data_IF_375783207938
#
_entry.id   IF_375783207938
#
_cell.length_a   1.000
_cell.length_b   1.000
_cell.length_c   1.000
_cell.angle_alpha   90.00
_cell.angle_beta   90.00
_cell.angle_gamma   90.00
#
_symmetry.space_group_name_H-M   'P 1'
#
loop_
_entity.id
_entity.type
_entity.pdbx_description
1 polymer ?
#
# COMPACT_ATOMS: atom_id res chain seq x y z
N UNK A 1 -16.54 -11.40 47.60
CA UNK A 1 -15.24 -10.60 47.72
C UNK A 1 -14.32 -10.47 46.63
N UNK A 2 -13.93 -12.40 45.80
CA UNK A 2 -13.56 -12.60 44.59
C UNK A 2 -13.93 -11.68 43.16
N UNK A 3 -15.61 -11.72 43.25
CA UNK A 3 -16.16 -11.41 42.43
C UNK A 3 -15.91 -9.56 42.22
N UNK A 4 -15.21 -9.00 43.23
CA UNK A 4 -15.14 -7.18 43.61
C UNK A 4 -14.04 -7.05 42.91
N UNK A 5 -12.64 -8.17 43.12
CA UNK A 5 -11.17 -8.08 42.88
C UNK A 5 -11.04 -8.22 41.58
N UNK A 6 -11.32 -9.44 41.01
CA UNK A 6 -11.75 -9.68 39.73
C UNK A 6 -12.13 -8.35 39.18
N UNK A 7 -13.00 -7.95 39.19
CA UNK A 7 -13.68 -6.66 38.58
C UNK A 7 -12.89 -5.60 38.69
N UNK A 8 -11.83 -5.01 39.58
CA UNK A 8 -11.17 -4.56 39.91
C UNK A 8 -9.70 -4.71 38.94
N UNK A 9 -9.40 -5.69 39.31
CA UNK A 9 -8.29 -6.39 38.00
C UNK A 9 -8.01 -5.94 36.70
N UNK A 10 -9.32 -6.51 36.37
CA UNK A 10 -9.79 -6.23 34.66
C UNK A 10 -9.95 -4.93 34.74
N UNK A 11 -10.46 -3.88 35.07
CA UNK A 11 -10.58 -2.94 35.01
C UNK A 11 -9.07 -2.02 35.08
N UNK A 12 -8.02 -2.54 36.05
CA UNK A 12 -6.90 -1.89 35.60
C UNK A 12 -6.26 -2.35 34.44
N UNK A 13 -6.18 -3.40 33.97
CA UNK A 13 -5.67 -4.14 32.62
C UNK A 13 -6.32 -3.55 31.47
N UNK A 14 -7.50 -3.12 31.75
CA UNK A 14 -8.10 -2.33 30.47
C UNK A 14 -7.39 -0.78 30.56
N UNK A 15 -6.97 -0.65 31.54
CA UNK A 15 -6.44 0.97 31.67
C UNK A 15 -5.33 0.80 30.74
N UNK A 16 -4.38 -0.72 31.32
CA UNK A 16 -3.02 -0.72 30.89
C UNK A 16 -3.13 -1.11 29.24
N UNK A 17 -3.90 -1.40 29.17
CA UNK A 17 -3.91 -2.02 27.38
C UNK A 17 -4.60 -0.99 26.50
N UNK A 18 -5.36 -0.25 27.18
CA UNK A 18 -6.00 1.22 25.85
C UNK A 18 -4.75 2.08 26.15
N UNK A 19 -3.64 2.23 27.31
CA UNK A 19 -2.79 3.26 27.54
C UNK A 19 -1.80 2.89 26.31
N UNK A 20 -1.49 1.65 26.00
CA UNK A 20 -0.58 1.09 25.38
C UNK A 20 -0.90 1.22 24.06
N UNK A 21 -2.28 1.12 23.80
CA UNK A 21 -2.93 1.05 22.30
C UNK A 21 -3.02 2.85 21.88
N UNK A 22 -2.98 3.74 22.89
CA UNK A 22 -2.89 4.90 22.78
C UNK A 22 -1.56 5.36 21.87
N UNK A 23 -0.54 5.09 23.41
CA UNK A 23 1.02 5.28 22.80
C UNK A 23 1.65 4.41 21.88
N UNK A 24 0.66 3.19 21.41
CA UNK A 24 1.07 2.46 19.53
C UNK A 24 0.41 3.20 18.53
N UNK A 25 -0.76 4.04 19.13
CA UNK A 25 -1.59 4.80 17.71
C UNK A 25 -0.66 6.02 17.80
N UNK A 26 0.19 6.52 18.41
CA UNK A 26 0.88 7.93 18.86
C UNK A 26 1.56 7.31 17.72
N UNK A 27 2.53 6.41 18.03
CA UNK A 27 3.85 6.32 16.99
C UNK A 27 3.23 6.09 15.60
N UNK A 28 2.71 4.95 15.41
CA UNK A 28 1.88 4.60 14.12
C UNK A 28 1.18 6.11 13.29
N UNK A 29 0.45 6.63 13.89
CA UNK A 29 0.16 7.86 13.19
C UNK A 29 1.27 9.13 12.77
N UNK A 30 2.29 8.68 13.45
CA UNK A 30 3.36 9.70 12.94
C UNK A 30 3.31 11.34 13.19
N UNK A 31 2.47 11.36 14.49
CA UNK A 31 2.07 12.76 15.04
C UNK A 31 2.93 13.66 15.43
N UNK A 32 4.61 13.37 15.75
CA UNK A 32 5.45 13.99 15.45
C UNK A 32 5.73 14.34 14.47
N UNK A 33 5.78 13.53 13.37
CA UNK A 33 6.83 14.00 12.11
C UNK A 33 5.01 15.71 11.67
N UNK A 34 4.16 15.13 11.72
CA UNK A 34 3.08 16.28 11.46
C UNK A 34 3.67 17.76 12.09
N UNK A 35 3.73 17.74 13.31
CA UNK A 35 4.37 18.95 14.75
C UNK A 35 5.74 19.42 14.29
N UNK A 36 6.53 18.24 14.05
CA UNK A 36 7.88 18.85 13.87
C UNK A 36 9.00 18.90 12.63
N UNK A 37 8.05 18.20 11.33
CA UNK A 37 8.41 18.00 9.89
C UNK A 37 7.96 19.63 9.45
N UNK A 38 6.85 20.48 9.88
CA UNK A 38 6.73 21.64 8.86
C UNK A 38 7.79 22.58 9.66
N UNK A 39 8.66 22.53 10.72
CA UNK A 39 9.38 23.57 11.18
C UNK A 39 11.44 23.05 10.81
N UNK A 40 10.88 22.24 10.05
CA UNK A 40 12.25 21.74 9.03
C UNK A 40 13.31 21.51 9.85
N UNK A 41 12.81 20.94 11.31
CA UNK A 41 14.00 20.55 12.36
C UNK A 41 15.18 19.59 11.91
N UNK A 42 15.88 19.62 12.90
CA UNK A 42 16.87 18.19 12.65
C UNK A 42 16.51 16.88 12.97
N UNK A 43 14.98 16.70 13.16
CA UNK A 43 14.81 15.61 13.35
C UNK A 43 13.88 15.08 12.22
N UNK A 44 12.94 16.47 10.87
CA UNK A 44 12.83 16.25 9.61
C UNK A 44 14.07 15.34 8.68
N UNK A 45 15.03 16.29 8.54
CA UNK A 45 16.45 15.74 7.79
C UNK A 45 16.43 14.74 8.08
N UNK A 46 16.61 13.81 9.37
CA UNK A 46 17.75 12.70 9.99
C UNK A 46 15.97 11.62 9.16
N UNK A 47 14.55 12.25 9.48
CA UNK A 47 14.04 10.87 9.16
C UNK A 47 13.51 10.88 7.39
N UNK A 48 13.64 12.23 6.93
CA UNK A 48 13.75 12.48 5.32
C UNK A 48 15.09 11.49 4.43
N UNK A 49 16.08 12.08 5.28
CA UNK A 49 17.32 10.99 5.01
C UNK A 49 17.11 9.23 5.40
N UNK A 50 16.56 9.18 6.13
CA UNK A 50 16.41 7.82 6.36
C UNK A 50 15.65 6.84 5.24
N UNK A 51 14.33 7.70 4.73
CA UNK A 51 13.37 7.26 4.49
C UNK A 51 14.37 7.10 2.59
N UNK A 52 15.12 8.39 2.25
CA UNK A 52 16.06 8.43 1.20
C UNK A 52 16.98 7.10 0.99
N UNK A 53 17.76 7.01 2.22
CA UNK A 53 18.21 5.73 2.42
C UNK A 53 18.08 4.37 1.95
N UNK A 54 16.50 4.29 2.38
CA UNK A 54 15.67 3.24 2.42
C UNK A 54 15.31 2.90 1.12
N UNK A 55 14.52 4.00 0.16
CA UNK A 55 14.00 4.22 -0.79
C UNK A 55 15.22 4.01 -1.73
N UNK A 56 16.56 4.35 -1.68
CA UNK A 56 17.62 4.08 -2.65
C UNK A 56 17.75 2.62 -3.12
N UNK A 57 17.15 2.90 -4.54
CA UNK A 57 17.93 1.37 -4.90
C UNK A 57 18.86 1.07 -5.77
N UNK A 58 19.98 1.14 -5.13
CA UNK A 58 21.61 0.95 -5.50
C UNK A 58 22.17 -0.04 -6.44
N UNK A 59 21.41 -0.84 -6.61
CA UNK A 59 21.89 -2.12 -7.46
C UNK A 59 20.22 -2.94 -6.70
N UNK A 60 20.08 -4.01 -8.44
CA UNK A 60 19.49 -4.91 -8.20
C UNK A 60 19.99 -6.03 -8.47
N UNK A 61 19.23 -7.23 -8.72
CA UNK A 61 20.19 -8.89 -9.35
C UNK A 61 18.87 -9.53 -10.59
N UNK A 62 19.34 -9.17 -11.83
CA UNK A 62 18.37 -9.87 -12.98
C UNK A 62 19.13 -10.88 -13.23
N UNK A 63 18.56 -12.16 -13.50
CA UNK A 63 19.17 -13.66 -14.15
C UNK A 63 20.53 -13.45 -13.47
N UNK A 64 21.01 -13.57 -12.10
CA UNK A 64 22.18 -13.60 -11.39
C UNK A 64 22.98 -12.41 -11.76
N UNK A 65 22.90 -11.13 -12.63
CA UNK A 65 23.89 -10.39 -13.10
C UNK A 65 23.49 -8.96 -11.65
N UNK A 66 24.56 -8.76 -11.02
CA UNK A 66 23.93 -7.08 -10.66
C UNK A 66 24.79 -6.21 -11.36
N UNK A 67 23.05 -5.47 -11.83
CA UNK A 67 23.13 -3.76 -11.99
C UNK A 67 23.08 -2.77 -11.17
N UNK A 68 24.06 -2.16 -11.68
CA UNK A 68 24.59 -0.64 -10.34
C UNK A 68 23.94 0.54 -11.33
N UNK A 69 24.36 0.47 -12.42
CA UNK A 69 23.78 1.70 -12.95
C UNK A 69 22.56 2.04 -12.93
N UNK A 70 22.11 3.34 -13.02
CA UNK A 70 20.48 3.89 -12.87
C UNK A 70 19.57 3.59 -13.92
N UNK A 71 20.45 3.86 -15.24
CA UNK A 71 19.68 3.35 -16.59
C UNK A 71 19.44 2.29 -16.46
N UNK A 72 20.50 1.21 -16.00
CA UNK A 72 20.50 -0.55 -16.50
C UNK A 72 19.56 -0.74 -15.11
N UNK A 73 19.43 -0.30 -13.78
CA UNK A 73 18.13 -0.60 -13.10
C UNK A 73 17.01 -0.54 -13.12
N UNK A 74 16.95 0.83 -14.26
CA UNK A 74 15.39 1.27 -14.56
C UNK A 74 15.09 0.25 -15.93
N UNK A 75 15.88 0.41 -16.88
CA UNK A 75 15.59 -0.61 -17.89
C UNK A 75 15.49 -1.93 -17.48
N UNK A 76 16.62 -2.70 -16.69
CA UNK A 76 15.98 -3.91 -15.74
C UNK A 76 14.69 -4.48 -15.29
N UNK A 77 14.69 -3.33 -14.79
CA UNK A 77 12.89 -3.21 -13.92
C UNK A 77 12.00 -3.18 -14.48
N UNK A 78 11.87 -2.43 -16.00
CA UNK A 78 11.00 -2.41 -16.69
C UNK A 78 10.94 -4.00 -17.57
N UNK A 79 12.16 -4.18 -18.04
CA UNK A 79 12.08 -5.65 -18.81
C UNK A 79 11.83 -6.71 -17.84
N UNK A 80 11.84 -6.53 -16.80
CA UNK A 80 11.71 -7.68 -15.85
C UNK A 80 10.14 -8.06 -15.52
N UNK A 81 9.55 -6.77 -15.12
CA UNK A 81 7.96 -6.16 -14.97
C UNK A 81 7.23 -6.74 -16.31
N UNK A 82 7.88 -6.13 -17.74
CA UNK A 82 7.39 -6.63 -18.37
C UNK A 82 6.88 -8.05 -18.81
N UNK A 83 8.28 -8.83 -19.17
CA UNK A 83 8.53 -10.29 -19.09
C UNK A 83 7.40 -11.15 -17.72
N UNK A 84 7.36 -10.89 -16.69
CA UNK A 84 5.98 -11.42 -15.99
C UNK A 84 4.79 -10.98 -15.96
N UNK A 85 4.45 -9.84 -16.71
CA UNK A 85 3.22 -9.48 -16.70
C UNK A 85 3.01 -9.73 -18.15
N UNK A 86 3.61 -10.49 -19.04
CA UNK A 86 3.53 -11.18 -20.44
C UNK A 86 2.48 -12.02 -19.84
N UNK A 87 1.24 -12.51 -20.02
CA UNK A 87 0.44 -13.77 -19.66
C UNK A 87 1.05 -14.50 -21.40
N UNK A 88 1.12 -15.49 -20.99
CA UNK A 88 1.66 -16.53 -22.14
C UNK A 88 1.15 -16.54 -22.90
N UNK A 89 -0.48 -17.13 -22.67
CA UNK A 89 -2.04 -17.06 -23.41
C UNK A 89 -1.47 -18.20 -24.73
N UNK A 90 -1.24 -19.28 -23.96
CA UNK A 90 -0.91 -20.80 -25.06
C UNK A 90 -2.57 -20.94 -25.02
N UNK A 91 -3.27 -20.49 -24.06
CA UNK A 91 -4.71 -21.32 -24.11
C UNK A 91 -5.73 -19.34 -23.42
N UNK A 92 -6.29 -19.21 -24.23
CA UNK A 92 -7.75 -18.14 -23.69
C UNK A 92 -8.84 -19.09 -23.76
N UNK A 93 -9.93 -19.29 -23.33
CA UNK A 93 -11.46 -19.83 -23.60
C UNK A 93 -11.37 -18.50 -24.52
N UNK A 94 -12.14 -19.21 -25.97
CA UNK A 94 -12.92 -17.93 -26.80
C UNK A 94 -14.56 -17.99 -25.94
N UNK A 95 -14.38 -16.71 -25.95
CA UNK A 95 -16.00 -16.40 -25.56
C UNK A 95 -16.81 -16.77 -26.77
N UNK A 96 -16.18 -16.31 -28.08
CA UNK A 96 -17.06 -16.48 -29.12
C UNK A 96 -17.62 -17.70 -29.18
N UNK A 97 -19.54 -17.59 -29.03
CA UNK A 97 -20.32 -18.86 -28.96
C UNK A 97 -20.97 -19.06 -27.55
N UNK A 98 -20.32 -18.58 -26.97
CA UNK A 98 -21.47 -18.18 -25.24
C UNK A 98 -21.95 -16.80 -25.34
N UNK A 99 -23.57 -17.27 -25.05
CA UNK A 99 -24.34 -16.19 -24.88
C UNK A 99 -24.30 -15.74 -23.70
N UNK A 100 -23.36 -14.82 -23.72
CA UNK A 100 -23.55 -13.78 -22.28
C UNK A 100 -25.00 -12.75 -22.43
N UNK A 101 -25.77 -12.96 -21.15
CA UNK A 101 -26.40 -11.75 -21.15
C UNK A 101 -25.86 -10.59 -21.65
N UNK A 102 -26.29 -9.83 -22.19
CA UNK A 102 -26.08 -8.82 -22.93
C UNK A 102 -26.80 -7.57 -22.72
N UNK A 103 -26.13 -6.45 -21.63
CA UNK A 103 -27.42 -5.32 -21.44
C UNK A 103 -27.83 -4.72 -22.84
N UNK A 104 -29.51 -4.57 -22.78
CA UNK A 104 -29.69 -4.03 -23.90
C UNK A 104 -29.13 -2.29 -24.00
N UNK A 105 -29.59 -1.85 -25.32
CA UNK A 105 -28.65 -0.44 -25.85
C UNK A 105 -29.31 0.77 -24.59
N UNK A 106 -30.71 0.22 -24.43
CA UNK A 106 -31.29 1.31 -23.15
C UNK A 106 -31.00 1.17 -21.61
N UNK A 107 -30.44 0.12 -20.95
CA UNK A 107 -29.49 -0.43 -20.28
C UNK A 107 -28.34 0.10 -20.08
N UNK A 108 -27.65 -0.16 -21.26
CA UNK A 108 -26.07 0.70 -21.31
C UNK A 108 -26.26 2.18 -21.35
N UNK A 109 -27.58 2.81 -21.81
CA UNK A 109 -27.33 4.48 -21.85
C UNK A 109 -28.05 4.79 -20.37
N UNK A 110 -28.39 4.39 -19.75
CA UNK A 110 -28.80 4.43 -18.65
C UNK A 110 -27.41 4.35 -17.48
N UNK A 111 -26.72 3.42 -17.93
CA UNK A 111 -25.50 3.22 -16.97
C UNK A 111 -24.61 4.62 -17.36
N UNK A 112 -24.78 5.38 -18.68
CA UNK A 112 -23.87 6.17 -19.08
C UNK A 112 -24.28 7.51 -18.55
N UNK A 113 -26.08 7.82 -18.32
CA UNK A 113 -26.63 8.90 -18.11
C UNK A 113 -25.85 9.76 -16.36
N UNK A 114 -25.28 9.00 -15.52
CA UNK A 114 -25.08 9.77 -14.41
C UNK A 114 -23.55 10.18 -14.42
N UNK A 115 -22.73 9.92 -15.58
CA UNK A 115 -21.76 10.29 -16.00
C UNK A 115 -21.24 11.11 -16.93
N UNK A 116 -22.50 11.34 -17.67
CA UNK A 116 -22.63 12.88 -18.63
C UNK A 116 -23.27 14.14 -17.92
N UNK A 117 -21.94 14.53 -17.16
CA UNK A 117 -22.05 15.93 -16.66
C UNK A 117 -21.84 17.01 -17.86
N UNK A 118 -23.41 17.82 -17.99
CA UNK A 118 -23.33 18.70 -19.12
C UNK A 118 -22.31 19.94 -18.36
#
# INVERSE_FOLDING_TARGET
MEELEARKEAKEDFKKWALMEEISWRQKSRKVWLREGDKNTGFFHRMANSHRRRNCMSKIKLNGIWLTEEQEIKGGMVSALQNLLVDPSDWRPSLYGLDFYRIDVEEAARLEEVFIVD
#
